data_IF_673138558196
#
_entry.id   IF_673138558196
#
_cell.length_a   1.000
_cell.length_b   1.000
_cell.length_c   1.000
_cell.angle_alpha   90.00
_cell.angle_beta   90.00
_cell.angle_gamma   90.00
#
_symmetry.space_group_name_H-M   'P 1'
#
loop_
_entity.id
_entity.type
_entity.pdbx_description
1 polymer ?
#
# COMPACT_ATOMS: atom_id res chain seq x y z
N UNK A 1 -18.29 -16.15 11.41
CA UNK A 1 -16.99 -15.74 11.29
C UNK A 1 -16.93 -14.41 11.69
N UNK A 2 -15.22 -14.29 12.52
CA UNK A 2 -15.34 -12.78 12.70
C UNK A 2 -14.87 -12.17 11.33
N UNK A 3 -15.01 -10.64 11.18
CA UNK A 3 -14.76 -9.80 10.09
C UNK A 3 -13.89 -10.08 9.95
N UNK A 4 -13.05 -10.01 8.57
CA UNK A 4 -11.99 -9.71 8.26
C UNK A 4 -11.58 -8.04 7.84
N UNK A 5 -10.72 -7.51 8.37
CA UNK A 5 -10.43 -6.30 8.17
C UNK A 5 -9.69 -5.86 7.00
N UNK A 6 -10.08 -5.18 6.01
CA UNK A 6 -9.46 -4.37 4.88
C UNK A 6 -8.62 -2.98 5.15
N UNK A 7 -7.45 -3.42 4.32
CA UNK A 7 -6.74 -1.94 4.56
C UNK A 7 -5.94 -1.48 2.94
N UNK A 8 -5.69 -0.39 2.76
CA UNK A 8 -4.38 -0.05 1.50
C UNK A 8 -3.59 0.76 2.04
N UNK A 9 -1.80 0.50 1.50
CA UNK A 9 -0.84 1.20 2.32
C UNK A 9 -0.60 2.08 1.31
N UNK A 10 -0.16 3.06 1.23
CA UNK A 10 0.13 4.55 0.69
C UNK A 10 1.86 4.43 1.52
N UNK A 11 2.66 4.90 0.55
CA UNK A 11 3.70 4.43 0.77
C UNK A 11 4.36 4.06 1.37
N UNK A 12 4.53 2.66 0.76
CA UNK A 12 4.10 1.27 1.88
C UNK A 12 5.82 0.98 2.00
N UNK A 13 7.12 1.86 1.33
CA UNK A 13 8.23 1.21 1.61
C UNK A 13 8.64 0.09 1.16
N UNK A 14 9.29 -0.63 2.38
CA UNK A 14 9.89 -2.08 2.29
C UNK A 14 8.18 -3.11 2.47
N UNK A 15 7.50 -2.46 3.20
CA UNK A 15 6.24 -3.29 3.63
C UNK A 15 5.94 -3.47 5.24
N UNK A 16 6.85 -2.54 6.17
CA UNK A 16 6.76 -2.90 7.34
C UNK A 16 5.70 -2.59 8.17
N UNK A 17 4.90 -1.66 7.74
CA UNK A 17 3.67 -1.40 7.99
C UNK A 17 2.59 -2.01 7.72
N UNK A 18 2.58 -2.83 6.55
CA UNK A 18 2.02 -3.96 6.13
C UNK A 18 2.08 -5.57 6.85
N UNK A 19 3.47 -5.61 7.25
CA UNK A 19 3.70 -6.63 8.34
C UNK A 19 2.94 -6.51 9.36
N UNK A 20 2.62 -5.32 10.20
CA UNK A 20 2.25 -5.46 11.24
C UNK A 20 1.08 -5.37 11.48
N UNK A 21 0.03 -5.22 9.85
CA UNK A 21 -1.15 -5.31 9.81
C UNK A 21 -1.63 -6.63 9.29
N UNK A 22 -0.24 -7.46 8.42
CA UNK A 22 -0.75 -8.94 8.22
C UNK A 22 -0.71 -9.61 10.10
N UNK A 23 0.54 -9.59 10.57
CA UNK A 23 0.77 -10.02 12.02
C UNK A 23 -0.40 -10.00 13.09
N UNK A 24 -1.21 -8.62 12.62
CA UNK A 24 -2.69 -8.37 13.56
C UNK A 24 -4.04 -9.02 12.67
N UNK A 25 -3.62 -9.57 12.10
CA UNK A 25 -5.04 -10.85 10.96
C UNK A 25 -5.75 -9.78 10.08
N UNK A 26 -4.97 -8.49 9.12
CA UNK A 26 -5.67 -7.66 8.54
C UNK A 26 -5.43 -8.16 7.31
N UNK A 27 -6.23 -7.57 6.46
CA UNK A 27 -6.01 -8.36 5.14
C UNK A 27 -5.49 -6.94 4.25
N UNK A 28 -4.66 -7.13 3.29
CA UNK A 28 -4.01 -6.08 2.31
C UNK A 28 -5.14 -5.92 0.84
N UNK A 29 -5.70 -4.76 0.35
CA UNK A 29 -6.31 -4.98 -1.01
C UNK A 29 -4.61 -4.42 -2.31
N UNK A 30 -4.33 -3.49 -2.20
CA UNK A 30 -2.85 -3.04 -2.24
C UNK A 30 -2.40 -2.37 -1.80
N UNK A 31 -1.07 -1.92 -2.23
CA UNK A 31 0.05 -1.25 -1.40
C UNK A 31 0.30 -0.60 -2.68
N UNK A 32 1.18 0.94 -2.44
CA UNK A 32 1.59 2.12 -3.33
C UNK A 32 2.57 2.19 -3.12
N UNK A 33 3.87 1.92 -4.04
CA UNK A 33 5.80 1.99 -3.51
C UNK A 33 6.17 2.48 -4.15
N UNK A 34 6.39 4.15 -4.77
CA UNK A 34 7.35 4.04 -6.37
C UNK A 34 8.87 3.83 -6.16
N UNK A 35 10.06 3.64 -5.02
CA UNK A 35 10.74 3.41 -5.13
C UNK A 35 10.52 1.69 -5.88
N UNK A 36 11.54 1.07 -6.55
CA UNK A 36 11.53 -0.39 -7.03
C UNK A 36 11.90 -1.16 -6.47
N UNK A 37 12.93 -0.66 -6.07
CA UNK A 37 13.50 -1.84 -4.78
C UNK A 37 12.65 -2.18 -3.27
N UNK A 38 12.19 -1.19 -2.53
CA UNK A 38 11.14 -0.94 -1.89
C UNK A 38 10.25 -1.98 -1.71
N UNK A 39 9.42 -1.63 -2.93
CA UNK A 39 8.74 -2.40 -3.33
C UNK A 39 8.84 -3.77 -3.83
N UNK A 40 10.09 -4.42 -4.64
CA UNK A 40 10.89 -5.51 -4.63
C UNK A 40 10.71 -6.43 -3.71
N UNK A 41 11.00 -5.67 -2.44
CA UNK A 41 11.22 -6.40 -0.80
C UNK A 41 10.04 -6.46 -0.16
N UNK A 42 8.88 -6.03 -0.89
CA UNK A 42 7.68 -5.51 -0.33
C UNK A 42 6.78 -6.81 -0.95
N UNK A 43 7.13 -7.22 -2.14
CA UNK A 43 6.30 -7.79 -3.43
C UNK A 43 7.01 -9.38 -2.96
N UNK A 44 8.36 -9.62 -2.86
CA UNK A 44 8.52 -10.85 -2.17
C UNK A 44 8.09 -11.65 -0.87
N UNK A 45 8.49 -10.46 0.07
CA UNK A 45 7.85 -11.33 1.71
C UNK A 45 6.07 -11.01 1.65
N UNK A 46 5.15 -10.00 1.25
CA UNK A 46 4.06 -10.08 1.38
C UNK A 46 2.99 -10.17 0.24
N UNK A 47 3.58 -10.55 -0.97
CA UNK A 47 2.84 -11.01 -2.01
C UNK A 47 3.04 -12.18 -2.10
N UNK A 48 4.28 -12.57 -2.57
CA UNK A 48 4.53 -13.69 -3.64
C UNK A 48 4.55 -14.97 -1.89
N UNK A 49 5.33 -14.76 -0.89
CA UNK A 49 4.91 -15.83 -0.06
C UNK A 49 4.17 -15.43 0.91
N UNK A 50 3.55 -14.54 1.41
CA UNK A 50 2.62 -14.60 2.26
C UNK A 50 0.92 -14.34 1.82
N UNK A 51 1.04 -13.86 0.95
CA UNK A 51 -0.08 -13.53 -0.64
C UNK A 51 -1.04 -12.89 0.38
N UNK A 52 -0.51 -11.88 1.19
CA UNK A 52 -1.32 -10.84 2.37
C UNK A 52 -2.41 -9.86 1.49
N UNK A 53 -2.00 -9.79 0.04
CA UNK A 53 -2.54 -8.65 -0.76
C UNK A 53 -3.46 -9.12 -1.47
N UNK A 54 -4.92 -8.87 -1.35
CA UNK A 54 -5.88 -9.28 -2.66
C UNK A 54 -5.79 -7.96 -3.78
N UNK A 55 -4.93 -8.28 -4.41
CA UNK A 55 -4.21 -7.66 -5.32
C UNK A 55 -5.20 -7.29 -6.52
N UNK A 56 -5.98 -6.08 -7.04
CA UNK A 56 -7.01 -5.88 -7.93
C UNK A 56 -6.45 -5.89 -9.24
N UNK A 57 -7.61 -6.78 -10.07
CA UNK A 57 -7.07 -6.98 -11.73
C UNK A 57 -6.69 -5.83 -12.05
N UNK A 58 -7.69 -4.43 -11.75
CA UNK A 58 -7.52 -3.42 -12.44
C UNK A 58 -6.53 -2.57 -12.27
N UNK A 59 -5.68 -2.89 -11.29
CA UNK A 59 -4.32 -2.27 -11.43
C UNK A 59 -2.83 -2.66 -11.61
N UNK A 60 -3.30 -3.62 -12.24
CA UNK A 60 -2.49 -4.55 -13.30
C UNK A 60 -1.73 -5.41 -12.22
N UNK A 61 -0.82 -6.18 -12.92
CA UNK A 61 0.34 -7.24 -12.26
C UNK A 61 1.07 -5.87 -10.80
N UNK A 62 1.08 -6.57 -9.60
CA UNK A 62 2.04 -5.83 -8.33
C UNK A 62 3.22 -5.62 -9.16
N UNK A 63 3.14 -4.35 -9.31
CA UNK A 63 4.46 -3.70 -9.48
C UNK A 63 4.98 -2.27 -8.61
N UNK A 64 6.03 -1.61 -8.67
CA UNK A 64 6.11 -0.27 -8.02
C UNK A 64 5.25 0.78 -8.53
N UNK A 65 4.23 2.15 -7.97
CA UNK A 65 3.54 2.37 -8.45
C UNK A 65 3.48 3.79 -7.84
N UNK A 66 3.82 5.01 -8.92
CA UNK A 66 3.70 6.61 -7.97
C UNK A 66 2.36 6.98 -7.79
N UNK A 67 1.83 7.65 -6.60
CA UNK A 67 0.66 7.81 -6.25
C UNK A 67 -0.40 8.70 -6.97
N UNK A 68 0.69 9.76 -7.83
CA UNK A 68 -0.08 10.67 -8.66
C UNK A 68 -0.57 9.69 -9.96
N UNK A 69 0.13 9.16 -10.35
CA UNK A 69 -0.32 8.05 -11.31
C UNK A 69 -1.31 7.62 -11.42
N UNK A 70 -1.53 6.48 -9.92
CA UNK A 70 -2.21 6.05 -9.46
C UNK A 70 -4.25 6.89 -9.58
N UNK A 71 -3.78 7.51 -9.02
CA UNK A 71 -4.60 8.66 -8.48
C UNK A 71 -5.77 8.84 -10.33
N UNK A 72 -4.25 9.59 -10.80
CA UNK A 72 -5.03 9.85 -12.29
C UNK A 72 -5.53 8.68 -13.50
N UNK A 73 -5.16 7.69 -13.21
CA UNK A 73 -5.32 6.78 -14.09
C UNK A 73 -6.09 5.83 -13.92
N UNK A 74 -6.23 5.76 -12.29
CA UNK A 74 -7.73 4.90 -11.43
C UNK A 74 -8.71 5.33 -10.93
N UNK A 75 -9.02 6.42 -11.27
CA UNK A 75 -9.81 7.79 -10.66
C UNK A 75 -11.27 7.08 -9.90
N UNK A 76 -12.08 6.11 -10.96
CA UNK A 76 -12.69 5.80 -11.04
C UNK A 76 -12.88 4.57 -10.14
N UNK A 77 -11.59 3.39 -10.50
CA UNK A 77 -11.49 2.61 -9.32
C UNK A 77 -11.75 2.82 -7.84
N UNK A 78 -10.37 3.99 -7.57
CA UNK A 78 -10.55 4.17 -6.22
C UNK A 78 -11.81 4.80 -6.15
N UNK A 79 -13.05 5.70 -6.72
CA UNK A 79 -13.87 5.91 -6.20
C UNK A 79 -15.20 4.96 -5.95
N UNK A 80 -14.62 4.07 -6.32
CA UNK A 80 -15.87 2.51 -6.33
C UNK A 80 -15.39 1.64 -4.89
N UNK A 81 -14.09 2.28 -4.61
CA UNK A 81 -13.47 1.41 -3.12
C UNK A 81 -14.55 2.75 -1.45
N UNK A 82 -15.08 3.41 -2.17
CA UNK A 82 -15.28 4.24 -0.51
C UNK A 82 -17.07 3.23 -0.02
N UNK A 83 -16.69 3.91 1.43
CA UNK A 83 -17.04 2.89 1.98
C UNK A 83 -17.13 1.44 2.35
N UNK A 84 -16.01 0.56 1.58
CA UNK A 84 -15.94 -0.53 1.37
C UNK A 84 -14.05 -0.76 1.72
N UNK A 85 -13.49 -0.06 2.60
CA UNK A 85 -12.36 -0.20 2.92
C UNK A 85 -11.92 0.34 4.15
N UNK A 86 -11.68 -0.79 5.17
CA UNK A 86 -11.53 -0.15 6.54
C UNK A 86 -10.65 0.80 7.28
N UNK A 87 -9.12 0.92 6.43
CA UNK A 87 -8.24 1.26 6.85
C UNK A 87 -7.70 1.85 5.54
N UNK A 88 -6.89 3.55 5.48
CA UNK A 88 -5.99 3.88 4.41
C UNK A 88 -4.69 3.85 5.68
N UNK A 89 -3.72 3.23 5.62
CA UNK A 89 -2.32 3.17 6.03
C UNK A 89 -1.74 4.04 5.35
N UNK A 90 -0.96 4.47 5.56
CA UNK A 90 0.71 5.07 4.82
C UNK A 90 1.28 6.13 5.21
N UNK A 91 2.57 6.30 5.46
CA UNK A 91 3.55 7.17 5.79
C UNK A 91 4.30 8.33 4.44
N UNK A 92 2.99 8.90 4.29
CA UNK A 92 3.83 10.30 3.20
C UNK A 92 4.84 10.74 3.76
N UNK A 93 6.33 10.98 2.83
CA UNK A 93 7.20 12.06 3.23
C UNK A 93 7.01 13.34 3.55
N UNK A 94 8.09 13.77 4.87
CA UNK A 94 7.36 15.19 5.46
C UNK A 94 8.66 16.25 5.04
N UNK A 95 8.87 16.30 3.83
CA UNK A 95 9.90 16.75 3.02
C UNK A 95 9.34 18.36 3.32
N UNK A 96 10.63 19.02 3.69
CA UNK A 96 9.93 20.76 4.01
C UNK A 96 9.80 21.11 5.67
N UNK A 97 9.41 20.45 6.66
CA UNK A 97 9.18 20.51 7.64
C UNK A 97 10.82 19.75 8.94
N UNK A 98 11.22 18.73 8.28
CA UNK A 98 12.05 18.25 9.34
C UNK A 98 13.20 19.08 9.27
N UNK A 99 13.18 19.86 10.88
CA UNK A 99 14.55 19.90 11.42
C UNK A 99 16.00 19.29 11.48
N UNK A 100 15.61 17.97 11.26
CA UNK A 100 16.92 17.24 10.73
C UNK A 100 17.50 16.81 9.44
N UNK A 101 18.53 17.99 9.31
CA UNK A 101 18.94 18.44 7.82
C UNK A 101 19.61 19.57 7.96
N UNK A 102 20.82 19.86 7.50
CA UNK A 102 21.38 21.04 6.98
C UNK A 102 20.75 22.06 6.18
N UNK A 103 20.27 23.33 6.50
CA UNK A 103 19.64 24.37 6.16
C UNK A 103 21.49 24.89 5.61
#
# INVERSE_FOLDING_TARGET
>A
MPKEYSYIDLFAGCGGLSLGLHNAGWKGLFAVEKSPDAFKTLKYNLIDKKNHFNWPKWLGEPTNLEINEVIKKYKNQLQNLRGKVDLVAGGPPCQGFSMAGRR
#
